data_IF_453408852797
#
_entry.id   IF_453408852797
#
_cell.length_a   1.000
_cell.length_b   1.000
_cell.length_c   1.000
_cell.angle_alpha   90.00
_cell.angle_beta   90.00
_cell.angle_gamma   90.00
#
_symmetry.space_group_name_H-M   'P 1'
#
loop_
_entity.id
_entity.type
_entity.pdbx_description
1 polymer ?
#
# COMPACT_ATOMS: atom_id res chain seq x y z
N UNK A 1 5.50 1.00 15.04
CA UNK A 1 5.41 -0.13 13.72
C UNK A 1 5.53 0.41 12.71
N UNK A 2 6.40 0.09 11.31
CA UNK A 2 7.28 0.41 10.45
C UNK A 2 6.04 -0.44 8.94
N UNK A 3 7.02 0.02 8.34
CA UNK A 3 6.33 0.24 6.48
C UNK A 3 7.05 -0.32 6.32
N UNK A 4 6.43 -1.23 5.09
CA UNK A 4 7.00 -1.70 3.75
C UNK A 4 6.47 -1.37 2.83
N UNK A 5 6.93 -0.93 1.37
CA UNK A 5 6.45 -0.88 0.21
C UNK A 5 7.44 -1.96 -0.44
N UNK A 6 6.31 -2.99 -0.96
CA UNK A 6 7.14 -3.62 -2.20
C UNK A 6 6.73 -3.14 -3.78
N UNK A 7 7.64 -2.80 -4.12
CA UNK A 7 7.68 -2.26 -5.23
C UNK A 7 8.48 -2.78 -6.23
N UNK A 8 8.37 -4.14 -6.29
CA UNK A 8 9.47 -4.69 -7.29
C UNK A 8 8.84 -5.44 -8.26
N UNK A 9 9.12 -6.84 -9.05
CA UNK A 9 8.32 -7.24 -10.49
C UNK A 9 8.72 -6.35 -11.13
N UNK A 10 8.99 -7.35 -12.47
CA UNK A 10 8.98 -7.21 -13.87
C UNK A 10 8.37 -6.44 -14.61
N UNK A 11 6.91 -5.81 -14.24
CA UNK A 11 5.91 -5.34 -15.15
C UNK A 11 6.00 -5.78 -16.22
N UNK A 12 5.84 -6.77 -16.92
CA UNK A 12 6.12 -7.32 -18.04
C UNK A 12 4.76 -7.31 -18.56
N UNK A 13 3.30 -7.51 -18.01
CA UNK A 13 2.26 -6.94 -18.46
C UNK A 13 2.03 -5.98 -18.79
N UNK A 14 2.82 -4.38 -18.34
CA UNK A 14 2.65 -3.14 -19.07
C UNK A 14 3.58 -2.95 -20.25
N UNK A 15 4.26 -3.73 -20.65
CA UNK A 15 5.07 -3.28 -22.00
C UNK A 15 4.38 -2.68 -23.02
N UNK A 16 4.74 -1.89 -23.82
CA UNK A 16 6.65 -1.59 -23.69
C UNK A 16 6.55 -0.64 -22.44
N UNK A 17 5.98 0.23 -21.83
CA UNK A 17 5.61 1.04 -21.21
C UNK A 17 7.26 0.78 -19.79
N UNK A 18 7.13 -0.71 -19.53
CA UNK A 18 8.01 -0.76 -18.03
C UNK A 18 9.09 -1.43 -18.24
N UNK A 19 9.56 -1.21 -19.91
CA UNK A 19 11.12 -1.53 -20.55
C UNK A 19 11.59 -0.52 -20.02
N UNK A 20 10.93 1.16 -19.90
CA UNK A 20 11.79 1.96 -20.03
C UNK A 20 11.47 2.64 -18.39
N UNK A 21 10.90 2.37 -17.50
CA UNK A 21 10.35 2.86 -16.27
C UNK A 21 9.75 1.63 -15.12
N UNK A 22 9.89 2.04 -13.94
CA UNK A 22 9.37 0.82 -13.09
C UNK A 22 7.97 0.90 -13.26
N UNK A 23 7.00 0.20 -13.02
CA UNK A 23 5.44 0.32 -13.29
C UNK A 23 5.14 1.59 -11.81
N UNK A 24 5.68 1.09 -10.71
CA UNK A 24 5.01 2.13 -9.71
C UNK A 24 5.87 3.50 -9.62
N UNK A 25 6.68 4.02 -10.52
CA UNK A 25 6.95 5.42 -10.82
C UNK A 25 6.25 5.82 -12.68
N UNK A 26 5.50 5.11 -13.19
CA UNK A 26 4.63 5.52 -14.02
C UNK A 26 3.47 6.07 -13.19
N UNK A 27 2.95 7.13 -13.90
CA UNK A 27 1.66 8.15 -13.69
C UNK A 27 0.65 7.69 -13.44
N UNK A 28 -0.32 7.84 -12.05
CA UNK A 28 -1.41 7.85 -12.16
C UNK A 28 -2.37 9.42 -11.52
N UNK A 29 -2.59 9.62 -12.93
CA UNK A 29 -3.16 10.89 -13.27
C UNK A 29 -2.06 12.49 -12.89
N UNK A 30 -1.88 12.71 -11.85
CA UNK A 30 -1.15 13.78 -11.78
C UNK A 30 0.49 13.68 -10.74
N UNK A 31 0.20 12.82 -10.65
CA UNK A 31 1.94 11.97 -9.43
C UNK A 31 2.25 10.30 -9.87
N UNK A 32 3.32 10.22 -9.53
CA UNK A 32 3.41 8.40 -9.71
C UNK A 32 3.02 7.71 -8.33
N UNK A 33 2.87 6.30 -9.71
CA UNK A 33 1.87 5.48 -8.53
C UNK A 33 2.61 5.34 -7.15
N UNK A 34 3.68 5.28 -6.92
CA UNK A 34 3.96 4.55 -5.52
C UNK A 34 3.92 5.75 -4.14
N UNK A 35 3.11 7.23 -4.91
CA UNK A 35 2.17 8.06 -3.98
C UNK A 35 1.17 7.34 -3.42
N UNK A 36 0.38 6.46 -4.02
CA UNK A 36 -0.87 6.01 -3.21
C UNK A 36 -0.11 4.99 -2.24
N UNK A 37 0.09 3.75 -2.25
CA UNK A 37 0.61 2.86 -1.03
C UNK A 37 1.50 3.67 -0.27
N UNK A 38 2.10 5.11 -0.56
CA UNK A 38 3.13 5.51 0.24
C UNK A 38 2.31 6.44 1.32
N UNK A 39 1.23 7.21 0.89
CA UNK A 39 -0.30 7.70 1.37
C UNK A 39 -0.93 6.94 2.05
N UNK A 40 -1.11 5.72 2.19
CA UNK A 40 -1.68 4.79 3.14
C UNK A 40 -1.14 4.23 4.31
N UNK A 41 0.22 3.88 4.14
CA UNK A 41 1.34 4.19 5.44
C UNK A 41 1.35 5.37 6.27
N UNK A 42 1.31 6.53 5.83
CA UNK A 42 1.18 7.81 6.02
C UNK A 42 0.11 7.93 7.26
N UNK A 43 -1.19 7.91 6.61
CA UNK A 43 -2.01 7.79 6.92
C UNK A 43 -2.25 6.78 8.18
N UNK A 44 -1.78 5.33 8.17
CA UNK A 44 -1.83 5.13 9.26
C UNK A 44 -0.75 5.09 10.25
N UNK A 45 -0.66 6.34 10.45
CA UNK A 45 0.62 6.64 11.30
C UNK A 45 2.09 6.37 11.00
N UNK A 46 2.53 5.65 9.94
CA UNK A 46 3.42 5.31 10.12
C UNK A 46 4.52 6.38 9.46
N UNK A 47 6.01 6.16 10.00
CA UNK A 47 6.72 7.19 9.51
C UNK A 47 7.90 6.60 9.25
N UNK A 48 8.37 5.88 9.58
CA UNK A 48 9.77 4.71 9.09
C UNK A 48 9.27 3.80 8.25
N UNK A 49 9.53 3.59 6.90
CA UNK A 49 9.33 2.85 5.94
C UNK A 49 10.49 2.57 5.25
N UNK A 50 10.41 1.49 5.02
CA UNK A 50 11.32 0.64 4.14
C UNK A 50 10.67 0.19 2.31
N UNK A 51 11.37 0.89 1.25
CA UNK A 51 11.14 0.35 0.16
C UNK A 51 11.88 -0.41 -0.55
N UNK A 52 11.27 -1.70 -0.81
CA UNK A 52 11.89 -2.94 -1.78
C UNK A 52 11.48 -2.43 -2.68
N UNK A 53 12.63 -2.55 -3.63
CA UNK A 53 12.92 -2.94 -5.70
C UNK A 53 13.68 -3.54 -5.82
N UNK A 54 13.70 -3.57 -7.42
CA UNK A 54 15.32 -3.97 -8.11
C UNK A 54 16.16 -3.46 -8.27
N UNK A 55 17.32 -4.08 -8.22
CA UNK A 55 18.23 -3.28 -8.30
C UNK A 55 18.55 -2.22 -9.50
N UNK A 56 17.65 -2.19 -10.58
CA UNK A 56 17.30 -1.86 -11.72
C UNK A 56 17.09 -0.32 -11.16
N UNK A 57 15.90 -0.34 -10.46
CA UNK A 57 14.59 0.37 -10.59
C UNK A 57 15.03 1.28 -9.27
N UNK A 58 15.79 0.42 -7.78
CA UNK A 58 15.83 1.51 -6.68
C UNK A 58 16.61 2.47 -6.48
N UNK A 59 17.38 3.26 -7.46
CA UNK A 59 18.00 4.31 -7.56
C UNK A 59 16.81 5.68 -7.57
N UNK A 60 15.89 5.03 -9.04
CA UNK A 60 14.77 5.91 -9.28
C UNK A 60 14.03 6.63 -8.19
N UNK A 61 13.85 5.17 -6.94
CA UNK A 61 12.77 5.86 -5.90
C UNK A 61 13.65 6.63 -4.95
N UNK A 62 14.95 6.56 -4.91
CA UNK A 62 16.15 6.82 -4.07
C UNK A 62 15.71 8.73 -4.41
N UNK A 63 15.91 8.59 -5.77
CA UNK A 63 16.20 10.15 -6.65
C UNK A 63 14.76 10.44 -6.26
N UNK A 64 13.22 10.32 -6.34
CA UNK A 64 12.11 10.31 -6.55
C UNK A 64 12.12 11.14 -4.77
N UNK A 65 12.35 9.80 -3.47
CA UNK A 65 11.72 10.33 -2.82
C UNK A 65 12.41 10.98 -1.32
N UNK A 66 14.27 10.78 -1.75
CA UNK A 66 14.72 10.96 -0.80
C UNK A 66 14.98 10.19 0.14
N UNK A 67 15.52 10.67 1.27
CA UNK A 67 15.35 10.00 2.33
C UNK A 67 14.19 10.17 3.60
N UNK A 68 13.09 11.03 2.89
CA UNK A 68 11.61 11.50 3.52
C UNK A 68 11.85 12.23 4.68
N UNK A 69 12.74 12.79 4.76
CA UNK A 69 12.99 13.89 5.43
C UNK A 69 12.09 15.18 5.34
N UNK A 70 12.01 15.64 4.13
CA UNK A 70 11.77 16.88 3.59
C UNK A 70 9.61 16.91 3.82
N UNK A 71 9.40 15.36 3.54
CA UNK A 71 7.96 15.10 4.17
C UNK A 71 8.02 14.22 5.85
N UNK A 72 8.56 14.60 6.55
CA UNK A 72 8.83 14.20 7.91
C UNK A 72 8.34 12.81 8.11
N UNK A 73 9.58 11.71 6.95
CA UNK A 73 9.35 10.31 7.17
C UNK A 73 10.91 10.17 7.56
N UNK A 74 11.45 8.87 7.55
CA UNK A 74 12.37 8.18 6.94
C UNK A 74 12.42 7.18 6.46
N UNK A 75 12.59 6.94 5.04
CA UNK A 75 12.63 5.95 4.06
C UNK A 75 14.28 5.22 4.30
N UNK A 76 13.60 4.20 4.10
CA UNK A 76 15.40 2.99 3.51
C UNK A 76 14.82 2.52 2.65
N UNK A 77 15.94 1.59 1.71
CA UNK A 77 16.18 1.23 0.47
C UNK A 77 16.79 -0.03 0.65
N UNK A 78 16.13 -1.23 0.37
CA UNK A 78 16.80 -2.40 -0.08
C UNK A 78 16.22 -3.03 -1.44
N UNK A 79 17.14 -3.54 -2.14
CA UNK A 79 17.05 -4.27 -3.29
C UNK A 79 16.50 -5.73 -2.66
N UNK A 80 15.70 -6.37 -4.00
CA UNK A 80 15.32 -7.27 -4.14
C UNK A 80 15.67 -7.83 -5.39
N UNK A 81 16.79 -8.73 -5.26
CA UNK A 81 17.69 -9.20 -6.78
C UNK A 81 16.70 -10.14 -7.18
N UNK A 82 15.89 -11.08 -6.59
CA UNK A 82 14.68 -11.94 -7.66
C UNK A 82 13.26 -11.90 -7.13
N UNK A 83 12.36 -11.49 -7.84
CA UNK A 83 11.32 -11.75 -7.29
C UNK A 83 10.54 -13.25 -6.62
N UNK A 84 10.89 -13.45 -5.76
CA UNK A 84 10.31 -15.06 -4.76
C UNK A 84 9.59 -15.22 -4.16
N UNK A 85 8.43 -13.98 -4.20
CA UNK A 85 7.27 -13.84 -3.61
C UNK A 85 7.31 -12.78 -3.30
N UNK A 86 5.89 -12.45 -2.28
CA UNK A 86 5.42 -11.18 -1.28
C UNK A 86 6.21 -11.15 0.22
N UNK A 87 6.09 -12.54 0.47
CA UNK A 87 6.75 -12.74 1.59
C UNK A 87 8.20 -12.85 1.96
N UNK A 88 8.98 -12.76 0.84
CA UNK A 88 10.52 -12.11 1.08
C UNK A 88 10.99 -10.79 1.54
N UNK A 89 10.07 -9.97 1.00
CA UNK A 89 9.92 -8.89 1.39
C UNK A 89 10.24 -8.73 3.21
N UNK A 90 9.77 -9.89 3.99
CA UNK A 90 9.78 -10.02 5.32
C UNK A 90 11.27 -10.16 6.06
N UNK A 91 11.80 -11.16 4.85
CA UNK A 91 12.81 -11.67 5.41
C UNK A 91 14.37 -10.74 5.00
N UNK A 92 13.84 -10.15 3.66
CA UNK A 92 15.08 -8.99 3.04
C UNK A 92 14.62 -7.70 4.06
N UNK A 93 13.45 -7.42 5.10
CA UNK A 93 13.33 -6.60 5.61
C UNK A 93 13.57 -6.69 6.64
N UNK A 94 14.14 -8.09 7.72
CA UNK A 94 14.00 -8.01 8.85
C UNK A 94 14.86 -7.42 9.43
N UNK A 95 16.37 -7.27 8.94
CA UNK A 95 17.06 -5.75 10.28
C UNK A 95 16.38 -4.30 10.36
N UNK A 96 15.42 -4.08 9.49
CA UNK A 96 15.01 -2.84 9.42
C UNK A 96 14.02 -3.02 10.16
N UNK A 97 12.98 -4.16 10.03
CA UNK A 97 11.84 -4.28 11.07
C UNK A 97 12.41 -4.30 12.19
N UNK A 98 13.21 -5.13 12.77
CA UNK A 98 13.95 -5.35 14.50
C UNK A 98 12.67 -6.20 14.75
N UNK A 99 12.31 -5.57 16.16
CA UNK A 99 11.38 -6.22 17.41
C UNK A 99 9.87 -5.23 16.86
N UNK A 100 9.69 -4.71 15.30
CA UNK A 100 8.76 -3.76 15.62
C UNK A 100 7.68 -4.53 14.67
N UNK A 101 6.37 -3.94 14.97
CA UNK A 101 5.29 -4.64 14.27
C UNK A 101 5.32 -4.13 12.83
N UNK A 102 5.11 -4.82 11.63
CA UNK A 102 5.57 -3.97 10.65
C UNK A 102 3.51 -4.28 9.89
N UNK A 103 3.82 -3.26 8.79
CA UNK A 103 2.88 -2.79 7.68
C UNK A 103 3.11 -3.29 6.47
N UNK A 104 2.93 -3.80 5.53
CA UNK A 104 3.26 -3.96 4.14
C UNK A 104 1.89 -3.52 2.93
N UNK A 105 2.37 -2.96 2.04
CA UNK A 105 1.95 -2.79 1.27
C UNK A 105 2.58 -2.65 -0.16
N UNK A 106 1.79 -3.13 -1.50
CA UNK A 106 2.12 -3.34 -2.56
C UNK A 106 2.24 -2.21 -3.51
N UNK A 107 3.02 -2.06 -3.96
CA UNK A 107 3.84 -0.38 -4.43
C UNK A 107 2.68 -0.14 -5.87
N UNK A 108 1.80 -1.00 -5.94
CA UNK A 108 0.90 -0.89 -7.29
C UNK A 108 -0.65 -0.89 -7.33
N UNK A 109 -0.96 -1.03 -5.64
CA UNK A 109 -2.14 -0.87 -4.81
C UNK A 109 -2.70 0.41 -4.52
N UNK A 110 -3.98 1.07 -5.10
CA UNK A 110 -4.54 2.12 -4.60
C UNK A 110 -5.63 2.19 -3.97
N UNK A 111 -6.08 2.55 -2.72
CA UNK A 111 -6.88 2.86 -1.48
C UNK A 111 -7.94 4.22 -1.85
N UNK A 112 -9.12 4.01 -1.85
CA UNK A 112 -10.01 5.41 -1.44
C UNK A 112 -11.15 4.92 -0.70
N UNK A 113 -11.31 5.76 0.31
CA UNK A 113 -12.75 5.38 0.37
C UNK A 113 -12.90 6.26 1.67
N UNK A 114 -14.15 6.77 1.91
CA UNK A 114 -15.14 7.01 3.39
C UNK A 114 -14.64 6.46 4.42
N UNK A 115 -14.00 7.01 5.38
CA UNK A 115 -13.22 5.63 6.65
C UNK A 115 -12.39 4.61 6.55
N UNK A 116 -11.28 5.19 5.38
CA UNK A 116 -10.30 4.75 5.10
C UNK A 116 -9.34 4.88 6.33
N UNK A 117 -8.90 6.22 7.05
CA UNK A 117 -7.91 6.32 8.02
C UNK A 117 -8.64 5.72 9.46
N UNK A 118 -10.16 5.33 9.62
CA UNK A 118 -10.36 4.84 11.06
C UNK A 118 -10.37 3.20 10.70
N UNK A 119 -10.53 2.58 9.54
CA UNK A 119 -9.63 1.02 9.19
C UNK A 119 -8.45 1.02 9.12
N UNK A 120 -7.64 1.68 8.83
CA UNK A 120 -6.40 1.10 8.98
C UNK A 120 -6.10 1.81 10.48
N UNK A 121 -6.26 2.51 11.20
CA UNK A 121 -5.91 3.13 13.09
C UNK A 121 -6.56 1.03 13.36
N UNK A 122 -8.01 0.87 13.48
CA UNK A 122 -8.57 -0.20 13.66
C UNK A 122 -7.40 -1.64 13.28
N UNK A 123 -6.80 -1.67 12.10
CA UNK A 123 -5.80 -2.54 11.53
C UNK A 123 -4.40 -2.60 12.45
N UNK A 124 -4.14 -1.09 12.93
CA UNK A 124 -2.88 -0.98 13.71
C UNK A 124 -2.96 -1.49 14.66
N UNK A 125 -4.17 -0.99 15.55
CA UNK A 125 -5.12 -1.58 17.07
C UNK A 125 -5.21 -2.57 17.10
N UNK A 126 -5.59 -3.86 16.12
CA UNK A 126 -5.58 -5.36 16.27
C UNK A 126 -4.37 -5.94 16.17
N UNK A 127 -2.88 -5.10 15.38
CA UNK A 127 -1.59 -5.60 15.64
C UNK A 127 -1.10 -5.75 17.12
N UNK A 128 -1.25 -4.32 17.57
CA UNK A 128 -0.74 -3.85 18.39
C UNK A 128 -0.89 -3.88 20.04
N UNK A 129 -1.89 -4.04 19.93
CA UNK A 129 -3.00 -4.34 21.33
C UNK A 129 -3.61 -6.07 21.22
N UNK A 130 -3.74 -6.20 20.38
CA UNK A 130 -4.19 -7.64 20.42
C UNK A 130 -3.31 -8.98 19.83
N UNK A 131 -2.44 -8.46 19.25
CA UNK A 131 -0.99 -9.09 18.37
C UNK A 131 -1.71 -10.07 17.36
N UNK A 132 -3.04 -9.65 16.46
CA UNK A 132 -3.78 -9.95 15.71
C UNK A 132 -3.18 -9.75 14.51
N UNK A 133 -2.77 -10.30 13.26
CA UNK A 133 -2.47 -9.86 11.40
C UNK A 133 -3.99 -9.52 11.28
N UNK A 134 -3.95 -8.15 10.59
CA UNK A 134 -4.86 -7.58 10.14
C UNK A 134 -4.88 -7.64 8.52
N UNK A 135 -5.30 -7.98 7.70
CA UNK A 135 -5.73 -8.36 5.73
C UNK A 135 -7.32 -8.03 6.08
N UNK A 136 -7.35 -7.35 3.87
CA UNK A 136 -8.57 -6.51 4.19
C UNK A 136 -9.11 -7.11 2.49
N UNK A 137 -10.06 -7.61 2.49
CA UNK A 137 -11.44 -8.55 1.79
C UNK A 137 -11.99 -6.89 0.97
N UNK A 138 -12.11 -7.44 -0.12
CA UNK A 138 -12.55 -6.28 -1.35
C UNK A 138 -13.15 -7.66 -2.21
N UNK A 139 -15.06 -7.19 -2.25
CA UNK A 139 -15.63 -8.02 -3.75
C UNK A 139 -15.47 -7.36 -4.79
N UNK A 140 -14.94 -8.20 -5.40
CA UNK A 140 -14.19 -8.21 -7.08
C UNK A 140 -15.30 -9.10 -7.60
N UNK A 141 -15.13 -8.87 -9.12
CA UNK A 141 -15.88 -9.89 -9.90
C UNK A 141 -15.36 -11.22 -10.44
N UNK A 142 -14.01 -10.91 -10.53
CA UNK A 142 -13.20 -11.99 -10.92
C UNK A 142 -12.21 -12.72 -10.17
N UNK A 143 -12.62 -12.94 -9.20
CA UNK A 143 -11.23 -13.50 -7.76
C UNK A 143 -10.46 -14.22 -7.90
N UNK A 144 -9.82 -15.44 -9.06
CA UNK A 144 -9.19 -16.40 -9.49
C UNK A 144 -8.33 -15.39 -9.55
N UNK A 145 -7.81 -14.61 -9.78
CA UNK A 145 -6.75 -13.78 -9.84
C UNK A 145 -5.80 -13.33 -8.21
N UNK A 146 -6.91 -13.25 -7.34
CA UNK A 146 -5.90 -13.19 -6.36
C UNK A 146 -6.21 -13.99 -4.88
N UNK A 147 -5.47 -14.02 -3.98
CA UNK A 147 -6.17 -14.35 -2.76
C UNK A 147 -7.36 -14.43 -2.57
N UNK A 148 -8.72 -15.33 -2.45
CA UNK A 148 -9.78 -15.41 -1.89
C UNK A 148 -10.06 -15.88 -0.37
N UNK A 149 -10.80 -14.83 0.02
CA UNK A 149 -11.15 -15.00 1.35
C UNK A 149 -12.31 -16.05 1.27
N UNK A 150 -12.85 -17.11 2.62
CA UNK A 150 -13.79 -17.74 2.55
C UNK A 150 -14.17 -17.44 4.22
N UNK A 151 -15.60 -17.06 3.76
CA UNK A 151 -16.29 -16.70 4.91
C UNK A 151 -17.53 -17.93 5.22
N UNK A 152 -17.90 -17.84 6.72
CA UNK A 152 -19.10 -18.71 6.90
C UNK A 152 -20.11 -17.86 6.91
N UNK A 153 -21.29 -17.89 7.94
CA UNK A 153 -22.72 -16.95 8.03
C UNK A 153 -22.75 -16.01 8.88
N UNK A 154 -21.88 -16.34 10.18
CA UNK A 154 -21.45 -14.87 10.54
C UNK A 154 -20.18 -13.87 10.51
N UNK A 155 -19.69 -14.11 9.32
CA UNK A 155 -18.66 -13.40 8.92
C UNK A 155 -17.55 -14.17 8.79
N UNK A 156 -17.03 -14.85 9.95
CA UNK A 156 -15.37 -15.52 10.08
C UNK A 156 -14.94 -16.07 8.82
N UNK A 157 -13.31 -15.66 8.81
CA UNK A 157 -12.74 -16.16 8.20
C UNK A 157 -12.17 -17.92 8.32
N UNK A 158 -12.99 -18.66 7.06
CA UNK A 158 -12.83 -20.00 7.23
C UNK A 158 -11.37 -20.15 6.34
N UNK A 159 -10.73 -20.06 5.40
CA UNK A 159 -9.74 -19.87 4.46
C UNK A 159 -9.75 -18.91 3.59
N UNK A 160 -8.20 -18.97 3.03
CA UNK A 160 -7.39 -17.80 2.23
C UNK A 160 -6.87 -18.81 1.67
N UNK A 161 -7.29 -18.79 0.13
CA UNK A 161 -6.78 -19.90 -1.19
C UNK A 161 -6.07 -18.71 -2.56
N UNK A 162 -4.79 -18.81 -2.90
CA UNK A 162 -4.04 -18.13 -3.36
C UNK A 162 -4.55 -18.90 -5.05
N UNK A 163 -5.89 -18.18 -5.80
CA UNK A 163 -5.70 -18.01 -7.39
C UNK A 163 -6.28 -19.09 -7.54
N UNK A 164 -7.24 -19.50 -6.78
CA UNK A 164 -8.35 -20.54 -6.98
C UNK A 164 -8.80 -20.92 -8.09
N UNK A 165 -8.62 -21.84 -8.48
CA UNK A 165 -9.57 -22.58 -10.09
C UNK A 165 -11.05 -22.57 -9.98
N UNK A 166 -11.49 -22.72 -8.50
CA UNK A 166 -13.19 -22.27 -8.28
C UNK A 166 -13.23 -21.98 -6.72
N UNK A 167 -13.16 -19.95 -7.30
CA UNK A 167 -13.20 -19.36 -5.81
C UNK A 167 -14.32 -20.13 -4.98
N UNK A 168 -14.24 -19.93 -3.53
CA UNK A 168 -15.30 -20.03 -2.36
C UNK A 168 -16.33 -18.79 -2.46
N UNK A 169 -15.53 -17.51 -2.91
CA UNK A 169 -16.66 -16.85 -2.42
C UNK A 169 -15.92 -15.13 -3.25
N UNK A 170 -16.22 -14.04 -3.93
CA UNK A 170 -15.59 -13.36 -4.57
C UNK A 170 -15.17 -12.30 -3.86
N UNK A 171 -14.11 -12.44 -2.71
CA UNK A 171 -13.41 -11.71 -1.92
C UNK A 171 -11.85 -11.82 -2.11
N UNK A 172 -11.88 -10.61 -2.54
CA UNK A 172 -10.20 -10.94 -2.93
C UNK A 172 -9.39 -10.12 -1.68
N UNK A 173 -8.57 -10.95 -1.19
CA UNK A 173 -7.23 -9.95 -0.44
C UNK A 173 -6.54 -9.22 -0.76
N UNK A 174 -6.76 -7.94 -0.63
CA UNK A 174 -5.96 -6.55 -1.22
C UNK A 174 -4.63 -6.69 -0.59
N UNK A 175 -4.01 -5.97 -1.35
CA UNK A 175 -2.06 -5.67 -1.34
C UNK A 175 -1.97 -5.03 -0.05
N UNK A 176 -2.47 -4.76 0.95
CA UNK A 176 -2.67 -3.77 2.17
C UNK A 176 -2.44 -5.25 3.31
N UNK A 177 -1.06 -5.19 4.33
CA UNK A 177 -0.90 -6.63 5.52
C UNK A 177 -0.52 -5.88 6.43
N UNK A 178 -1.18 -6.02 7.95
CA UNK A 178 -0.93 -5.72 9.20
C UNK A 178 -0.44 -6.61 9.90
N UNK A 179 1.07 -6.92 10.28
CA UNK A 179 1.32 -8.19 10.95
C UNK A 179 2.17 -7.92 11.92
N UNK A 180 1.79 -8.17 13.28
CA UNK A 180 2.96 -8.60 14.49
C UNK A 180 4.27 -9.33 13.51
N UNK A 181 5.22 -8.87 14.87
CA UNK A 181 6.60 -9.06 14.39
C UNK A 181 6.65 -10.40 14.08
N UNK A 182 5.87 -11.54 14.60
CA UNK A 182 5.98 -12.60 14.56
C UNK A 182 6.22 -13.03 12.78
N UNK A 183 6.00 -12.67 11.66
CA UNK A 183 5.96 -12.55 10.62
C UNK A 183 7.07 -12.35 10.21
N UNK A 184 8.13 -11.95 10.65
CA UNK A 184 9.46 -12.22 10.21
C UNK A 184 9.79 -13.54 10.01
N UNK A 185 9.47 -14.61 11.12
CA UNK A 185 10.05 -15.51 11.50
C UNK A 185 8.96 -16.67 10.81
N UNK A 186 8.02 -16.36 10.76
CA UNK A 186 7.00 -17.01 9.89
C UNK A 186 7.47 -17.06 7.98
N UNK A 187 7.22 -16.40 7.55
CA UNK A 187 8.09 -16.18 6.54
C UNK A 187 9.00 -17.35 6.62
N UNK A 188 10.33 -16.68 7.54
CA UNK A 188 12.04 -17.55 7.06
C UNK A 188 11.56 -19.18 7.18
N UNK A 189 10.03 -19.52 7.46
CA UNK A 189 9.51 -20.95 7.87
C UNK A 189 8.76 -21.56 6.44
N UNK A 190 8.20 -21.01 6.13
CA UNK A 190 7.18 -21.17 4.72
C UNK A 190 8.04 -21.59 3.77
N UNK A 191 7.03 -22.89 3.13
CA UNK A 191 7.86 -23.26 1.52
C UNK A 191 7.53 -22.29 0.36
N UNK A 192 8.53 -22.30 -0.55
CA UNK A 192 7.66 -22.10 -1.93
C UNK A 192 6.43 -22.98 -2.72
N UNK A 193 5.88 -22.01 -2.69
CA UNK A 193 4.49 -22.80 -3.67
C UNK A 193 5.08 -23.30 -4.97
N UNK A 194 4.32 -24.18 -5.84
CA UNK A 194 4.28 -25.08 -7.09
C UNK A 194 5.00 -23.82 -8.08
N UNK A 195 4.81 -22.64 -8.17
CA UNK A 195 5.42 -21.27 -8.80
C UNK A 195 6.83 -20.87 -8.49
N UNK A 196 7.13 -21.76 -7.15
CA UNK A 196 8.38 -21.12 -6.99
C UNK A 196 8.62 -19.98 -5.95
N UNK A 197 7.17 -19.37 -4.87
CA UNK A 197 7.49 -18.01 -5.05
C UNK A 197 6.86 -18.03 -3.15
N UNK A 198 7.24 -17.35 -2.27
CA UNK A 198 6.70 -17.74 -0.78
C UNK A 198 5.61 -16.99 -1.02
N UNK A 199 5.06 -17.34 -1.14
CA UNK A 199 3.10 -16.78 -0.86
C UNK A 199 2.77 -15.75 0.35
N UNK A 200 2.23 -15.01 0.18
CA UNK A 200 1.63 -13.71 1.42
C UNK A 200 0.53 -15.11 2.00
N UNK A 201 -0.10 -15.50 1.27
CA UNK A 201 -1.40 -16.18 1.55
C UNK A 201 -0.83 -17.47 2.05
N UNK A 202 0.10 -18.23 2.25
CA UNK A 202 1.02 -19.21 3.17
C UNK A 202 1.17 -18.65 4.47
N UNK A 203 1.54 -17.01 4.56
CA UNK A 203 1.54 -16.44 5.62
C UNK A 203 0.31 -16.18 6.67
N UNK A 204 -0.61 -15.23 5.58
CA UNK A 204 -2.24 -15.48 6.13
C UNK A 204 -2.89 -17.15 6.69
N UNK A 205 -2.60 -17.69 6.23
CA UNK A 205 -2.98 -19.20 6.39
C UNK A 205 -2.67 -19.74 8.11
N UNK A 206 -1.17 -19.33 7.93
CA UNK A 206 -0.80 -19.57 9.05
C UNK A 206 -1.23 -18.81 9.98
N UNK A 207 -1.64 -17.41 10.00
CA UNK A 207 -1.87 -16.92 11.25
C UNK A 207 -3.68 -17.27 11.23
N UNK A 208 -4.39 -17.47 10.51
CA UNK A 208 -5.65 -17.98 10.06
C UNK A 208 -5.84 -19.34 10.73
N UNK A 209 -4.52 -20.27 10.73
CA UNK A 209 -4.91 -21.80 11.77
C UNK A 209 -4.14 -21.31 13.22
N UNK A 210 -3.77 -20.21 13.83
CA UNK A 210 -3.21 -19.95 15.23
C UNK A 210 -4.29 -18.78 15.66
N UNK A 211 -5.62 -18.81 14.87
CA UNK A 211 -6.55 -17.55 15.53
C UNK A 211 -6.65 -16.38 15.70
N UNK A 212 -5.03 -15.86 14.88
CA UNK A 212 -4.61 -14.69 14.82
C UNK A 212 -4.66 -14.02 13.63
N UNK A 213 -5.90 -14.47 12.86
CA UNK A 213 -6.11 -13.72 11.67
C UNK A 213 -7.10 -12.58 11.41
N UNK A 214 -7.57 -11.37 11.62
CA UNK A 214 -8.75 -10.62 11.25
C UNK A 214 -8.83 -10.30 9.73
N UNK A 215 -9.68 -10.60 9.01
CA UNK A 215 -10.37 -9.72 7.75
C UNK A 215 -10.99 -8.75 7.85
N UNK A 216 -10.75 -7.69 7.48
CA UNK A 216 -11.90 -6.48 7.11
C UNK A 216 -12.62 -6.08 6.05
N UNK A 217 -13.59 -6.30 6.04
CA UNK A 217 -14.06 -5.95 4.78
C UNK A 217 -14.64 -4.40 4.08
N UNK A 218 -13.74 -4.37 3.09
CA UNK A 218 -14.08 -2.59 2.25
C UNK A 218 -15.17 -2.76 1.64
N UNK A 219 -16.53 -2.35 2.23
CA UNK A 219 -17.44 -2.16 1.65
C UNK A 219 -18.05 -1.28 0.37
N UNK A 220 -19.12 -1.13 -0.07
CA UNK A 220 -19.31 -0.61 -1.53
C UNK A 220 -19.19 0.94 -1.07
N UNK A 221 -18.41 1.88 -0.46
CA UNK A 221 -18.17 3.08 -0.55
C UNK A 221 -16.48 3.12 -0.20
N UNK A 222 -15.61 1.91 -1.30
CA UNK A 222 -14.16 1.96 -1.07
C UNK A 222 -14.14 1.35 -2.60
N UNK A 223 -12.89 2.12 -3.29
CA UNK A 223 -11.90 1.48 -4.23
C UNK A 223 -10.83 1.27 -4.35
N UNK A 224 -10.60 -0.06 -4.43
CA UNK A 224 -9.06 -0.89 -4.42
C UNK A 224 -8.90 -0.96 -6.28
N UNK A 225 -8.24 -0.43 -6.37
CA UNK A 225 -7.11 -0.48 -7.88
C UNK A 225 -6.11 -1.04 -8.15
N UNK A 226 -6.04 -2.53 -8.22
CA UNK A 226 -4.85 -3.32 -8.79
C UNK A 226 -4.60 -2.46 -10.60
N UNK A 227 -3.03 -1.91 -10.50
CA UNK A 227 -3.01 -1.26 -12.01
C UNK A 227 -2.26 -2.44 -12.66
N UNK A 228 -2.56 -3.73 -12.51
CA UNK A 228 -2.02 -4.68 -13.37
C UNK A 228 -2.10 -4.88 -14.98
N UNK A 229 -2.53 -4.21 -15.71
CA UNK A 229 -3.07 -3.95 -17.06
C UNK A 229 -3.12 -2.59 -17.40
N UNK A 230 -3.05 -2.17 -18.91
CA UNK A 230 -2.64 -0.94 -19.46
C UNK A 230 -4.16 -0.36 -18.83
N UNK A 231 -5.61 -1.21 -19.34
CA UNK A 231 -7.03 -0.80 -18.92
C UNK A 231 -6.73 -0.39 -17.50
N UNK A 232 -6.69 -1.20 -17.25
CA UNK A 232 -6.59 -1.23 -15.16
C UNK A 232 -5.68 0.28 -14.89
N UNK A 233 -4.65 0.56 -15.41
CA UNK A 233 -3.97 2.04 -15.17
C UNK A 233 -4.29 3.12 -15.96
N UNK A 234 -5.47 2.90 -16.60
CA UNK A 234 -5.97 3.92 -17.57
C UNK A 234 -7.36 3.85 -16.40
N UNK A 235 -7.96 3.09 -16.10
CA UNK A 235 -9.05 2.93 -15.34
C UNK A 235 -8.75 3.74 -13.74
N UNK A 236 -7.62 3.57 -13.05
CA UNK A 236 -7.41 3.99 -12.18
C UNK A 236 -7.04 5.66 -12.17
N UNK A 237 -6.34 6.07 -13.64
CA UNK A 237 -6.03 7.51 -13.91
C UNK A 237 -7.18 8.33 -13.73
N UNK A 238 -8.24 7.81 -14.82
CA UNK A 238 -9.91 8.38 -15.03
C UNK A 238 -10.40 8.70 -13.59
N UNK A 239 -10.38 7.37 -12.97
CA UNK A 239 -11.10 7.83 -11.15
C UNK A 239 -10.12 8.53 -10.75
N UNK A 240 -9.54 8.66 -10.29
CA UNK A 240 -8.67 9.75 -9.72
C UNK A 240 -8.44 10.76 -10.10
N UNK A 241 -8.30 11.48 -11.73
CA UNK A 241 -8.73 12.21 -11.94
C UNK A 241 -10.47 13.05 -11.85
N UNK A 242 -11.43 11.98 -11.87
CA UNK A 242 -12.82 12.38 -11.76
C UNK A 242 -12.96 12.79 -10.37
N UNK A 243 -12.76 12.13 -9.29
CA UNK A 243 -12.47 12.36 -7.87
C UNK A 243 -11.74 13.79 -7.80
N UNK A 244 -10.86 14.06 -8.19
CA UNK A 244 -9.79 15.33 -7.45
C UNK A 244 -10.63 16.39 -8.43
N UNK A 245 -11.45 16.40 -9.60
CA UNK A 245 -11.73 17.38 -10.32
C UNK A 245 -13.49 17.64 -9.58
N UNK A 246 -13.86 16.53 -8.90
CA UNK A 246 -15.22 17.15 -8.53
C UNK A 246 -14.74 17.37 -7.17
N UNK A 247 -14.21 17.33 -6.54
CA UNK A 247 -14.46 17.72 -4.96
C UNK A 247 -13.24 18.55 -4.99
N UNK A 248 -12.08 18.93 -5.82
CA UNK A 248 -11.04 20.00 -5.83
C UNK A 248 -10.19 19.53 -4.50
N UNK A 249 -10.17 18.86 -3.76
CA UNK A 249 -9.24 17.68 -3.56
C UNK A 249 -8.63 17.20 -4.13
N UNK A 250 -7.18 16.67 -3.97
CA UNK A 250 -6.10 15.80 -4.51
C UNK A 250 -6.02 14.50 -3.14
N UNK A 251 -6.00 13.15 -3.84
CA UNK A 251 -5.80 11.53 -3.56
C UNK A 251 -4.78 12.03 -3.64
N UNK A 252 -4.16 11.09 -2.35
CA UNK A 252 -2.67 10.34 -2.11
C UNK A 252 -1.53 11.55 -2.10
N UNK A 253 -1.64 13.02 -2.13
CA UNK A 253 -1.16 14.16 -1.89
C UNK A 253 -0.44 14.21 -1.03
N UNK A 254 1.14 13.47 -0.92
CA UNK A 254 2.10 12.92 0.10
C UNK A 254 2.35 14.09 1.28
N UNK A 255 2.33 15.30 0.64
CA UNK A 255 2.67 16.48 1.36
C UNK A 255 2.22 17.03 1.82
N UNK A 256 0.52 17.19 1.54
CA UNK A 256 -0.94 17.41 1.80
C UNK A 256 -1.08 16.47 3.64
N UNK A 257 -0.81 15.17 3.38
CA UNK A 257 -1.00 14.12 4.28
C UNK A 257 0.20 14.25 5.22
N UNK A 258 1.07 14.55 5.24
CA UNK A 258 2.05 15.00 5.79
C UNK A 258 2.12 16.14 6.37
N UNK A 259 1.30 17.13 6.13
CA UNK A 259 1.48 18.18 7.05
C UNK A 259 -0.47 18.30 7.95
N UNK A 260 -1.71 17.48 7.39
CA UNK A 260 -2.85 17.56 8.41
C UNK A 260 -2.10 15.86 9.45
N UNK A 261 -1.43 14.91 9.01
CA UNK A 261 -0.81 14.51 10.12
C UNK A 261 0.35 14.86 10.58
N UNK A 262 0.47 16.08 11.20
CA UNK A 262 1.33 16.84 11.99
C UNK A 262 2.72 16.43 11.65
N UNK A 263 3.59 15.39 10.76
CA UNK A 263 4.55 15.51 10.76
C UNK A 263 5.94 16.62 10.12
N UNK A 264 4.94 17.58 9.22
CA UNK A 264 5.89 18.37 8.64
C UNK A 264 4.86 20.02 9.50
N UNK A 265 5.43 21.23 9.33
CA UNK A 265 4.92 22.72 9.61
C UNK A 265 4.17 23.24 8.03
N UNK A 266 3.38 23.82 8.62
CA UNK A 266 2.86 24.68 7.31
C UNK A 266 4.13 25.52 6.85
N UNK A 267 5.22 26.02 7.08
CA UNK A 267 6.26 26.72 6.59
C UNK A 267 6.86 25.78 6.06
N UNK A 268 6.99 24.28 6.11
CA UNK A 268 7.53 23.34 5.52
C UNK A 268 6.79 22.75 4.05
N UNK A 269 5.21 23.32 4.05
CA UNK A 269 4.16 22.67 2.90
C UNK A 269 4.18 24.04 2.06
N UNK A 270 5.02 25.10 2.64
CA UNK A 270 5.18 25.94 1.79
C UNK A 270 6.13 25.84 1.10
N UNK A 271 7.91 25.66 2.02
CA UNK A 271 8.41 25.49 1.24
C UNK A 271 8.55 24.00 -0.38
N UNK A 272 7.72 23.24 0.11
CA UNK A 272 7.58 22.14 -0.79
C UNK A 272 6.68 22.70 -1.90
N UNK A 273 6.62 23.40 -1.75
CA UNK A 273 4.84 23.92 -2.71
C UNK A 273 5.74 25.00 -3.49
N UNK A 274 6.67 25.73 -3.46
CA UNK A 274 7.61 26.57 -3.80
C UNK A 274 8.15 26.18 -5.41
N UNK A 275 9.10 24.96 -5.44
CA UNK A 275 8.96 24.79 -6.90
C UNK A 275 8.56 24.29 -8.19
N UNK A 276 7.05 24.04 -7.34
CA UNK A 276 5.61 23.85 -8.17
C UNK A 276 4.50 24.56 -8.38
N UNK A 277 5.19 25.74 -8.09
CA UNK A 277 3.81 26.86 -8.46
C UNK A 277 3.41 27.13 -9.73
N UNK A 278 4.69 26.58 -10.60
CA UNK A 278 3.92 26.82 -11.98
C UNK A 278 2.72 25.61 -12.75
N UNK A 279 2.69 24.54 -11.91
CA UNK A 279 1.74 23.47 -12.13
C UNK A 279 0.32 23.50 -10.55
N UNK A 280 -0.71 23.54 -11.20
CA UNK A 280 -1.36 22.29 -10.65
C UNK A 280 -1.29 22.04 -8.92
N UNK A 281 -0.43 20.76 -8.90
CA UNK A 281 0.01 20.68 -7.86
C UNK A 281 0.39 21.41 -6.73
N UNK A 282 1.46 22.33 -7.10
CA UNK A 282 2.10 23.30 -6.47
C UNK A 282 1.22 24.39 -5.74
N UNK A 283 0.12 24.87 -6.83
CA UNK A 283 -0.77 25.63 -6.54
C UNK A 283 -1.73 25.46 -5.90
N UNK A 284 -2.19 23.67 -5.66
CA UNK A 284 -3.06 23.47 -4.61
C UNK A 284 -2.37 23.05 -2.96
N UNK A 285 -0.91 22.84 -2.92
CA UNK A 285 -0.32 22.87 -1.90
C UNK A 285 -0.20 24.24 -1.31
N UNK A 286 -0.02 25.29 -2.08
CA UNK A 286 -0.06 26.80 -1.32
C UNK A 286 -1.59 27.48 -1.09
N UNK A 287 -2.49 26.29 -1.97
CA UNK A 287 -3.82 26.99 -0.74
C UNK A 287 -4.45 26.09 0.06
N UNK A 288 -4.29 24.71 0.59
CA UNK A 288 -3.66 24.03 1.20
C UNK A 288 -3.22 24.11 2.55
N UNK A 289 -2.13 24.93 2.41
CA UNK A 289 -1.53 25.63 3.51
C UNK A 289 -2.10 27.39 4.36
N UNK A 290 -3.05 27.57 3.62
CA UNK A 290 -3.59 28.49 4.06
C UNK A 290 -5.09 27.91 4.85
N UNK A 291 -5.42 26.64 4.42
CA UNK A 291 -7.04 26.06 4.68
C UNK A 291 -6.97 25.43 6.27
N UNK A 292 -7.51 25.06 7.26
CA UNK A 292 -7.78 24.05 8.57
C UNK A 292 -8.82 23.19 7.66
N UNK A 293 -8.18 22.02 7.79
CA UNK A 293 -9.15 21.06 7.36
C UNK A 293 -8.86 19.41 8.19
N UNK A 294 -9.77 19.02 8.69
CA UNK A 294 -9.68 17.35 9.48
C UNK A 294 -9.13 16.69 8.42
N UNK A 295 -7.97 15.62 8.45
CA UNK A 295 -7.69 14.54 7.67
C UNK A 295 -8.77 13.85 7.64
N UNK A 296 -9.42 13.52 8.25
CA UNK A 296 -10.78 12.23 8.39
C UNK A 296 -11.98 12.56 7.71
N UNK A 297 -11.85 14.19 7.60
CA UNK A 297 -12.50 14.65 6.24
C UNK A 297 -12.29 14.11 5.31
N UNK A 298 -10.70 14.46 4.87
CA UNK A 298 -10.38 13.81 3.21
C UNK A 298 -10.41 12.59 3.13
N UNK A 299 -10.41 11.57 4.32
CA UNK A 299 -10.11 10.21 3.66
C UNK A 299 -11.29 9.56 4.73
#
# INVERSE_FOLDING_TARGET
MKGIILAGGSGTRLYPITKGVSKQLTPIYDKPMIYYPLSALMLSGITEILIISTPKDLPRFEELLGDGSDIGLSLSYIEQPSPDGLAQAFILGADFIGDDDVCMVLGDNIFYGHGLVAMLNQAVANVTEQKKATVFGYHVKDPDQYGVAEFDAEGIVLSIEEKPIKPKSNYAVVGLYFYPNSVVEIARNIKPSARGELEITTVNQTYLEQGNLNVELMGRGFAWLDTGTHESLLDASNFIQTIEKRQGLKVACIEEIAYEMGYISKAQLIKLAQPLLKNQYGQYLSRRAGEEVDVNELY
#
